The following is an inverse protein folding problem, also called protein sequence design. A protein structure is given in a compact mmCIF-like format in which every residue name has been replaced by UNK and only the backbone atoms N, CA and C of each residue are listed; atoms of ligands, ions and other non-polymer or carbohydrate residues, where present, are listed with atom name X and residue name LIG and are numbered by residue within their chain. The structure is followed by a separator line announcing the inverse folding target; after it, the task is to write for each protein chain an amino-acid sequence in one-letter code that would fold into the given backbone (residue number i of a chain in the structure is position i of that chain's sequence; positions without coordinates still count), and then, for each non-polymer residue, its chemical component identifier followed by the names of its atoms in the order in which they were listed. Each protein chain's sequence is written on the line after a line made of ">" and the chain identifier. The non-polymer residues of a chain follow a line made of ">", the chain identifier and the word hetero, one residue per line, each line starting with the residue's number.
data_IF_494218203638
#
_entry.id   IF_494218203638
#
_cell.length_a   1.000
_cell.length_b   1.000
_cell.length_c   1.000
_cell.angle_alpha   90.00
_cell.angle_beta   90.00
_cell.angle_gamma   90.00
#
_symmetry.space_group_name_H-M   'P 1'
#
loop_
_entity.id
_entity.type
_entity.pdbx_description
1 polymer ?
#
# COMPACT_ATOMS: atom_id res chain seq x y z
N UNK A 1 11.66 -6.45 -14.06
CA UNK A 1 11.51 -5.24 -14.72
C UNK A 1 10.50 -4.62 -13.53
N UNK A 2 10.35 -3.30 -13.77
CA UNK A 2 9.48 -2.41 -13.08
C UNK A 2 7.79 -2.00 -14.32
N UNK A 3 6.95 -1.57 -12.85
CA UNK A 3 5.67 -1.16 -14.56
C UNK A 3 4.89 -0.60 -13.06
N UNK A 4 4.05 0.40 -13.75
CA UNK A 4 3.49 1.61 -12.78
C UNK A 4 2.19 0.86 -12.42
N UNK A 5 1.82 1.82 -11.68
CA UNK A 5 0.68 0.80 -10.77
C UNK A 5 -0.38 2.10 -10.32
N UNK A 6 -1.42 1.47 -9.97
CA UNK A 6 -2.41 2.10 -8.55
C UNK A 6 -3.00 1.36 -7.96
N UNK A 7 -3.21 1.44 -6.49
CA UNK A 7 -4.23 0.15 -5.77
C UNK A 7 -4.79 1.64 -4.80
N UNK A 8 -5.88 0.72 -4.61
CA UNK A 8 -6.67 1.12 -3.14
C UNK A 8 -6.97 0.17 -2.40
N UNK A 9 -6.50 0.85 -0.59
CA UNK A 9 -7.11 -0.22 0.43
C UNK A 9 -7.79 0.81 1.37
N UNK A 10 -9.37 0.03 1.18
CA UNK A 10 -10.39 0.91 2.29
C UNK A 10 -11.05 -0.35 3.12
N UNK A 11 -11.93 0.14 3.65
CA UNK A 11 -13.04 -0.86 4.46
C UNK A 11 -14.14 -0.78 3.10
N UNK A 12 -15.38 -1.67 3.50
CA UNK A 12 -16.24 -1.71 2.67
C UNK A 12 -17.85 -0.98 3.49
N UNK A 13 -17.87 0.60 3.10
CA UNK A 13 -19.07 1.05 4.09
C UNK A 13 -20.16 1.19 3.19
N UNK A 14 -21.24 1.18 3.71
CA UNK A 14 -22.09 1.12 3.43
C UNK A 14 -22.87 2.57 2.32
N UNK A 15 -21.90 3.42 3.46
CA UNK A 15 -22.29 4.68 3.61
C UNK A 15 -21.37 5.94 3.24
N UNK A 16 -21.45 6.94 2.19
CA UNK A 16 -20.14 7.69 2.36
C UNK A 16 -19.61 8.62 3.19
N UNK A 17 -20.46 8.71 4.05
CA UNK A 17 -19.34 9.31 5.07
C UNK A 17 -18.89 8.71 5.96
N UNK A 18 -18.66 7.21 5.54
CA UNK A 18 -17.87 6.23 6.47
C UNK A 18 -16.54 6.02 5.65
N UNK A 19 -16.88 6.46 4.53
CA UNK A 19 -15.58 6.26 3.26
C UNK A 19 -14.19 6.22 4.36
N UNK A 20 -13.56 5.69 5.05
CA UNK A 20 -12.08 6.05 4.98
C UNK A 20 -11.16 4.57 4.60
N UNK A 21 -9.85 4.92 3.78
CA UNK A 21 -8.79 4.35 3.07
C UNK A 21 -7.74 5.10 2.70
N UNK A 22 -7.08 4.51 1.91
CA UNK A 22 -5.69 4.75 1.07
C UNK A 22 -5.60 4.64 -0.32
N UNK A 23 -5.78 5.63 -1.01
CA UNK A 23 -5.21 5.38 -2.49
C UNK A 23 -3.68 5.43 -3.22
N UNK A 24 -2.73 5.08 -3.77
CA UNK A 24 -1.90 4.96 -4.17
C UNK A 24 -1.40 5.17 -5.61
N UNK A 25 -0.53 5.64 -5.99
CA UNK A 25 0.17 4.72 -7.09
C UNK A 25 2.04 5.20 -7.40
N UNK A 26 2.49 4.23 -7.66
CA UNK A 26 3.57 3.55 -7.74
C UNK A 26 4.69 3.01 -8.61
N UNK A 27 5.45 2.10 -8.07
CA UNK A 27 6.09 0.80 -9.12
C UNK A 27 6.18 -0.44 -8.32
N UNK A 28 5.49 -1.13 -9.22
CA UNK A 28 5.40 -2.85 -8.49
C UNK A 28 6.97 -3.50 -9.67
N UNK A 29 7.45 -4.48 -8.61
CA UNK A 29 8.29 -5.60 -8.93
C UNK A 29 8.03 -6.48 -8.61
N UNK A 30 8.22 -7.95 -8.79
CA UNK A 30 8.92 -9.09 -8.68
C UNK A 30 9.87 -9.14 -7.72
N UNK A 31 10.41 -9.66 -6.78
CA UNK A 31 11.39 -10.00 -6.49
C UNK A 31 11.98 -11.34 -6.69
N UNK A 32 12.97 -11.68 -6.23
CA UNK A 32 13.67 -12.98 -6.76
C UNK A 32 15.07 -12.87 -5.97
N UNK A 33 15.31 -14.86 -5.90
CA UNK A 33 16.44 -14.86 -4.78
C UNK A 33 16.30 -14.72 -3.58
N UNK A 34 17.64 -14.16 -2.61
CA UNK A 34 17.81 -13.79 -1.61
C UNK A 34 16.84 -13.04 -0.80
N UNK A 35 16.35 -11.73 -1.89
CA UNK A 35 15.71 -10.65 -1.61
C UNK A 35 13.97 -10.97 -1.46
N UNK A 36 13.37 -12.14 -2.13
CA UNK A 36 12.53 -12.66 -2.34
C UNK A 36 12.12 -13.52 -0.84
N UNK A 37 13.28 -14.32 -0.66
CA UNK A 37 13.54 -15.45 0.49
C UNK A 37 13.45 -14.44 2.01
N UNK A 38 13.89 -13.15 1.97
CA UNK A 38 14.01 -12.30 3.18
C UNK A 38 12.14 -11.43 3.12
N UNK A 39 11.83 -11.05 2.49
CA UNK A 39 10.45 -10.48 2.29
C UNK A 39 9.44 -11.43 2.55
N UNK A 40 9.38 -12.58 1.88
CA UNK A 40 8.55 -13.78 2.35
C UNK A 40 8.47 -14.13 4.05
N UNK A 41 10.00 -14.28 4.34
CA UNK A 41 9.53 -14.69 5.68
C UNK A 41 9.61 -13.19 6.60
N UNK A 42 9.52 -12.13 6.20
CA UNK A 42 8.90 -10.80 7.08
C UNK A 42 7.46 -11.51 7.21
N UNK A 43 6.78 -11.41 6.24
CA UNK A 43 5.28 -11.18 5.78
C UNK A 43 4.67 -12.80 6.28
N UNK A 44 5.27 -13.91 6.44
CA UNK A 44 5.18 -15.23 6.95
C UNK A 44 5.19 -15.10 8.41
N UNK A 45 5.84 -14.04 8.74
CA UNK A 45 5.62 -13.51 10.44
C UNK A 45 4.86 -13.23 10.84
N UNK A 46 4.10 -12.05 10.17
CA UNK A 46 2.85 -11.97 10.08
C UNK A 46 1.58 -12.47 9.64
N UNK A 47 1.93 -13.23 9.03
CA UNK A 47 0.37 -13.97 8.36
C UNK A 47 1.44 -16.02 8.16
N UNK A 48 1.07 -16.60 9.15
CA UNK A 48 1.89 -17.88 9.34
C UNK A 48 0.87 -18.73 8.00
N UNK A 49 -0.26 -18.89 8.45
CA UNK A 49 -0.92 -19.66 7.26
C UNK A 49 -0.48 -19.26 5.81
N UNK A 50 0.62 -18.04 5.23
CA UNK A 50 0.94 -18.15 4.31
C UNK A 50 2.43 -19.19 3.63
N UNK A 51 2.80 -19.63 4.98
CA UNK A 51 3.67 -20.61 4.67
C UNK A 51 3.44 -21.57 3.59
N UNK A 52 2.67 -22.14 3.50
CA UNK A 52 2.43 -23.28 2.40
C UNK A 52 2.07 -22.43 1.29
N UNK A 53 1.83 -21.01 0.99
CA UNK A 53 1.57 -20.66 -0.51
C UNK A 53 3.34 -20.58 -1.35
N UNK A 54 3.07 -21.41 -2.50
CA UNK A 54 4.03 -20.85 -3.96
C UNK A 54 3.75 -19.75 -4.54
N UNK A 55 3.07 -18.52 -3.93
CA UNK A 55 3.40 -17.28 -4.95
C UNK A 55 4.32 -16.47 -4.86
N UNK A 56 4.61 -15.75 -6.42
CA UNK A 56 5.64 -14.77 -6.18
C UNK A 56 5.66 -13.35 -5.23
N UNK A 57 6.39 -13.67 -4.91
CA UNK A 57 6.69 -11.80 -3.66
C UNK A 57 6.66 -10.60 -4.94
N UNK A 58 5.90 -10.00 -4.57
CA UNK A 58 6.25 -8.59 -5.02
C UNK A 58 6.01 -7.26 -4.09
N UNK A 59 7.41 -6.55 -4.80
CA UNK A 59 7.01 -5.09 -3.78
C UNK A 59 6.12 -4.00 -4.72
N UNK A 60 5.63 -3.45 -3.70
CA UNK A 60 4.79 -1.88 -4.34
C UNK A 60 5.98 -0.72 -3.95
N UNK A 61 6.49 0.33 -4.79
CA UNK A 61 7.07 1.16 -4.42
C UNK A 61 6.03 2.20 -4.49
N UNK A 62 5.34 2.78 -3.22
CA UNK A 62 4.47 4.06 -3.74
C UNK A 62 5.42 5.44 -3.49
N UNK A 63 4.65 5.98 -4.87
CA UNK A 63 5.43 7.74 -5.21
C UNK A 63 4.57 8.13 -5.09
N UNK A 64 3.37 8.11 -4.58
CA UNK A 64 1.91 8.98 -4.34
C UNK A 64 1.36 8.56 -3.69
N UNK A 65 0.82 8.87 -2.39
CA UNK A 65 -0.83 8.68 -0.87
C UNK A 65 -1.34 9.39 -0.94
N UNK A 66 -2.51 8.68 -1.19
CA UNK A 66 -3.79 9.85 -0.91
C UNK A 66 -4.66 8.81 0.31
N UNK A 67 -4.40 9.65 1.66
CA UNK A 67 -5.63 8.83 2.20
C UNK A 67 -7.23 9.94 2.45
N UNK A 68 -8.10 9.54 2.74
CA UNK A 68 -9.29 9.98 2.98
C UNK A 68 -9.77 9.58 3.87
N UNK A 69 -10.78 10.21 4.70
CA UNK A 69 -11.50 9.88 5.54
C UNK A 69 -12.85 11.02 5.67
N UNK A 70 -13.37 10.58 5.50
CA UNK A 70 -14.78 11.31 5.99
C UNK A 70 -15.47 11.18 7.06
N UNK A 71 -15.06 10.64 8.17
CA UNK A 71 -15.26 10.72 9.80
C UNK A 71 -14.70 12.02 10.56
N UNK A 72 -13.98 12.43 10.03
CA UNK A 72 -13.41 14.38 10.40
C UNK A 72 -14.23 15.12 10.06
N UNK A 73 -15.30 15.04 8.82
CA UNK A 73 -15.74 16.30 8.27
C UNK A 73 -15.89 15.83 6.49
N UNK A 74 -16.67 16.23 6.41
CA UNK A 74 -16.83 15.56 4.29
C UNK A 74 -15.47 15.98 4.15
N UNK A 75 -14.97 15.27 3.04
CA UNK A 75 -14.12 14.98 1.86
C UNK A 75 -12.64 15.45 2.52
N UNK A 76 -12.37 15.66 3.84
CA UNK A 76 -10.40 15.36 4.35
C UNK A 76 -9.82 14.16 3.40
N UNK A 77 -8.64 15.18 2.73
CA UNK A 77 -7.81 14.56 2.38
C UNK A 77 -6.84 14.47 2.71
N UNK A 78 -5.58 13.83 3.11
CA UNK A 78 -4.45 13.49 3.10
C UNK A 78 -3.40 13.37 1.88
N UNK A 79 -2.65 13.96 1.75
CA UNK A 79 -1.79 13.95 0.60
C UNK A 79 0.18 13.77 0.99
N UNK A 80 0.58 12.44 0.49
CA UNK A 80 1.83 12.54 0.49
C UNK A 80 2.55 12.22 -0.59
N UNK A 81 3.66 12.65 -1.01
CA UNK A 81 4.55 12.33 -1.83
C UNK A 81 6.13 12.19 -1.37
N UNK A 82 6.51 11.16 -2.40
CA UNK A 82 8.28 10.81 -1.96
C UNK A 82 8.84 11.84 -1.99
N UNK A 83 8.97 12.55 -3.31
CA UNK A 83 10.02 13.60 -3.71
C UNK A 83 9.40 14.82 -3.02
N UNK A 84 8.23 14.93 -2.50
CA UNK A 84 8.42 16.25 -1.66
C UNK A 84 9.17 16.35 -0.50
N UNK A 85 9.98 16.81 -0.65
CA UNK A 85 11.06 17.00 0.43
C UNK A 85 10.81 16.98 1.65
N UNK A 86 11.50 17.00 3.09
CA UNK A 86 11.33 17.09 4.39
C UNK A 86 10.66 18.78 4.86
N UNK A 87 10.00 19.48 3.83
CA UNK A 87 9.32 20.69 4.54
C UNK A 87 7.95 20.83 3.57
N UNK A 88 6.95 20.39 5.39
CA UNK A 88 6.34 20.84 5.36
C UNK A 88 5.86 19.88 6.27
N UNK A 89 5.96 19.92 7.57
CA UNK A 89 5.62 19.28 8.73
C UNK A 89 5.91 20.02 10.12
#
# INVERSE_FOLDING_TARGET
>A
QRAKVAGTVNGQPKTVALIRGVQFKGEIRRLSGDEEARMRQRYVKRFPVARMLSAPVWEIRPDEIKFTDNTLGFGKKLHWRRDAGAEQA
#
